data_IF_594935980481
#
_entry.id   IF_594935980481
#
_cell.length_a   1.000
_cell.length_b   1.000
_cell.length_c   1.000
_cell.angle_alpha   90.00
_cell.angle_beta   90.00
_cell.angle_gamma   90.00
#
_symmetry.space_group_name_H-M   'P 1'
#
loop_
_entity.id
_entity.type
_entity.pdbx_description
1 polymer ?
#
# COMPACT_ATOMS: atom_id res chain seq x y z
N UNK A 1 -12.58 22.03 -13.59
CA UNK A 1 -11.04 21.94 -14.42
C UNK A 1 -11.99 20.55 -14.72
N UNK A 2 -11.79 20.43 -15.96
CA UNK A 2 -12.53 19.32 -16.40
C UNK A 2 -11.00 18.63 -17.12
N UNK A 3 -11.41 17.37 -17.02
CA UNK A 3 -9.96 16.51 -17.73
C UNK A 3 -10.66 15.40 -18.34
N UNK A 4 -10.30 15.68 -19.65
CA UNK A 4 -11.17 14.46 -20.35
C UNK A 4 -9.40 13.45 -20.64
N UNK A 5 -9.41 12.21 -20.41
CA UNK A 5 -8.83 11.23 -21.12
C UNK A 5 -9.43 10.35 -22.24
N UNK A 6 -8.73 10.57 -23.37
CA UNK A 6 -9.02 9.41 -24.27
C UNK A 6 -7.99 8.92 -24.56
N UNK A 7 -7.92 7.33 -24.94
CA UNK A 7 -7.21 6.34 -24.78
C UNK A 7 -7.03 5.10 -26.26
N UNK A 8 -6.41 5.54 -27.17
CA UNK A 8 -6.63 5.12 -28.23
C UNK A 8 -5.58 3.79 -27.55
N UNK A 9 -5.97 3.06 -27.90
CA UNK A 9 -4.45 1.24 -28.02
C UNK A 9 -4.18 1.44 -29.43
N UNK A 10 -2.29 1.34 -29.87
CA UNK A 10 -1.59 1.43 -30.56
C UNK A 10 -2.13 0.16 -30.98
N UNK A 11 -2.34 0.52 -32.72
CA UNK A 11 -2.33 -0.75 -33.58
C UNK A 11 -1.13 -1.66 -33.44
N UNK A 12 -1.38 -3.42 -33.49
CA UNK A 12 -0.49 -4.54 -33.02
C UNK A 12 -0.12 -4.73 -31.61
N UNK A 13 -0.47 -3.99 -30.56
CA UNK A 13 -0.70 -4.97 -29.40
C UNK A 13 -1.52 -6.04 -29.53
N UNK A 14 -0.88 -7.30 -28.69
CA UNK A 14 -2.09 -8.28 -28.25
C UNK A 14 -3.51 -7.80 -27.61
N UNK A 15 -4.29 -8.41 -28.50
CA UNK A 15 -5.64 -8.43 -28.32
C UNK A 15 -6.09 -9.23 -26.81
N UNK A 16 -5.05 -9.88 -26.65
CA UNK A 16 -5.35 -10.88 -25.42
C UNK A 16 -3.72 -10.82 -24.65
N UNK A 17 -3.63 -10.68 -23.32
CA UNK A 17 -2.56 -10.51 -22.38
C UNK A 17 -2.88 -10.28 -20.88
N UNK A 18 -2.48 -10.56 -19.78
CA UNK A 18 -2.28 -10.00 -19.00
C UNK A 18 -2.87 -8.39 -18.52
N UNK A 19 -3.06 -8.00 -18.08
CA UNK A 19 -3.19 -6.31 -17.55
C UNK A 19 -1.95 -5.52 -17.19
N UNK A 20 -1.77 -4.89 -17.98
CA UNK A 20 -0.71 -3.99 -17.25
C UNK A 20 -0.92 -3.08 -16.54
N UNK A 21 -0.31 -3.17 -15.50
CA UNK A 21 -0.32 -2.31 -14.21
C UNK A 21 1.17 -1.78 -13.74
N UNK A 22 1.35 -0.10 -13.99
CA UNK A 22 2.42 0.62 -13.96
C UNK A 22 2.25 1.48 -12.99
N UNK A 23 3.25 1.85 -12.68
CA UNK A 23 2.91 3.03 -11.12
C UNK A 23 4.11 4.27 -11.15
N UNK A 24 4.12 5.09 -10.56
CA UNK A 24 4.53 6.58 -10.60
C UNK A 24 4.63 7.21 -9.36
N UNK A 25 5.47 8.02 -8.64
CA UNK A 25 5.28 8.87 -7.71
C UNK A 25 4.75 9.83 -7.86
N UNK A 26 3.54 10.21 -7.22
CA UNK A 26 2.98 11.96 -7.46
C UNK A 26 3.81 13.02 -6.93
N UNK A 27 5.13 12.63 -6.46
CA UNK A 27 6.12 13.90 -5.83
C UNK A 27 6.99 13.56 -5.89
N UNK A 28 8.32 13.84 -6.32
CA UNK A 28 9.98 13.37 -6.53
C UNK A 28 9.94 13.90 -4.36
N UNK A 29 9.81 14.79 -3.73
CA UNK A 29 10.05 14.75 -2.39
C UNK A 29 10.47 13.64 -1.76
N UNK A 30 11.61 13.18 -1.46
CA UNK A 30 11.64 11.90 -0.57
C UNK A 30 11.71 11.06 -1.64
N UNK A 31 11.55 10.55 -2.52
CA UNK A 31 11.35 9.89 -3.86
C UNK A 31 12.09 8.61 -3.53
N UNK A 32 13.94 8.69 -3.02
CA UNK A 32 14.80 7.66 -2.50
C UNK A 32 14.10 6.93 -1.65
N UNK A 33 13.13 7.33 -0.69
CA UNK A 33 12.27 6.58 0.37
C UNK A 33 11.15 5.36 -0.16
N UNK A 34 10.88 5.20 -1.15
CA UNK A 34 9.87 4.79 -2.17
C UNK A 34 10.43 3.42 -2.68
N UNK A 35 10.42 2.67 -2.11
CA UNK A 35 10.48 1.44 -3.25
C UNK A 35 9.54 0.85 -4.26
N UNK A 36 10.56 0.51 -5.37
CA UNK A 36 9.04 0.08 -6.42
C UNK A 36 7.88 -1.14 -5.66
N UNK A 37 6.87 -1.03 -5.86
CA UNK A 37 5.91 -1.76 -5.74
C UNK A 37 6.72 -3.40 -6.94
N UNK A 38 6.46 -4.29 -5.56
CA UNK A 38 6.66 -5.49 -5.86
C UNK A 38 5.78 -6.50 -6.16
N UNK A 39 5.92 -7.29 -7.36
CA UNK A 39 4.86 -8.41 -7.48
C UNK A 39 4.78 -10.14 -6.36
N UNK A 40 3.74 -9.71 -6.07
CA UNK A 40 3.99 -10.86 -4.74
C UNK A 40 4.20 -12.09 -5.29
N UNK A 41 5.28 -12.82 -4.62
CA UNK A 41 5.83 -14.29 -5.13
C UNK A 41 6.58 -14.63 -4.03
N UNK A 42 6.16 -16.10 -3.38
CA UNK A 42 6.60 -16.60 -3.10
C UNK A 42 8.32 -17.24 -3.07
N UNK A 43 9.51 -16.87 -2.58
CA UNK A 43 10.71 -16.94 -2.94
C UNK A 43 11.01 -18.71 -2.27
N UNK A 44 11.43 -19.77 -3.16
CA UNK A 44 11.49 -21.04 -2.60
C UNK A 44 10.61 -21.97 -3.27
N UNK A 45 9.66 -22.05 -3.68
CA UNK A 45 8.75 -22.85 -4.47
C UNK A 45 9.14 -24.15 -4.36
N UNK A 46 8.71 -24.91 -4.26
CA UNK A 46 9.48 -26.29 -4.77
C UNK A 46 8.60 -26.49 -5.90
N UNK A 47 9.39 -26.79 -7.25
CA UNK A 47 8.61 -27.03 -8.69
C UNK A 47 8.85 -28.30 -9.10
N UNK A 48 9.88 -29.28 -7.92
CA UNK A 48 10.74 -30.31 -8.76
C UNK A 48 9.03 -31.11 -8.60
N UNK A 49 8.24 -31.30 -8.34
CA UNK A 49 7.02 -32.63 -8.24
C UNK A 49 5.79 -31.79 -9.07
N UNK A 50 5.53 -32.04 -9.69
CA UNK A 50 4.03 -32.00 -10.83
C UNK A 50 3.21 -31.55 -10.00
N UNK A 51 2.98 -32.16 -8.63
CA UNK A 51 1.67 -31.71 -8.05
C UNK A 51 1.96 -30.71 -7.12
N UNK A 52 3.30 -29.96 -6.93
CA UNK A 52 3.61 -28.86 -5.97
C UNK A 52 2.86 -27.87 -6.11
N UNK A 53 2.25 -26.65 -5.17
CA UNK A 53 1.59 -25.82 -5.14
C UNK A 53 2.17 -24.67 -5.92
N UNK A 54 3.31 -24.90 -6.27
CA UNK A 54 4.02 -23.84 -6.97
C UNK A 54 3.78 -24.23 -8.67
N UNK A 55 3.16 -24.87 -8.65
CA UNK A 55 2.92 -25.12 -10.14
C UNK A 55 1.17 -25.35 -10.31
N UNK A 56 0.16 -25.02 -9.04
CA UNK A 56 -1.19 -24.77 -9.36
C UNK A 56 -1.26 -23.74 -9.77
N UNK A 57 -2.30 -23.33 -10.68
CA UNK A 57 -2.76 -22.62 -11.30
C UNK A 57 -3.32 -21.63 -10.48
N UNK A 58 -4.43 -22.06 -9.32
CA UNK A 58 -4.53 -21.18 -8.76
C UNK A 58 -4.18 -20.42 -7.98
N UNK A 59 -2.71 -20.89 -7.32
CA UNK A 59 -1.64 -20.14 -6.35
C UNK A 59 -1.01 -19.18 -7.38
N UNK A 60 -0.54 -19.49 -8.73
CA UNK A 60 -0.16 -18.82 -9.74
C UNK A 60 -0.88 -17.46 -9.77
N UNK A 61 -1.77 -18.07 -10.38
CA UNK A 61 -2.66 -16.95 -10.50
C UNK A 61 -3.19 -16.00 -9.34
N UNK A 62 -3.39 -16.45 -8.22
CA UNK A 62 -3.30 -15.69 -6.77
C UNK A 62 -2.37 -14.75 -6.66
N UNK A 63 -0.95 -15.11 -6.94
CA UNK A 63 0.74 -14.51 -6.49
C UNK A 63 0.20 -13.42 -8.42
N UNK A 64 0.25 -13.41 -8.86
CA UNK A 64 -0.04 -12.54 -10.31
C UNK A 64 -0.77 -11.52 -10.01
N UNK A 65 -1.77 -11.40 -9.03
CA UNK A 65 -2.98 -10.59 -9.17
C UNK A 65 -2.23 -9.39 -7.66
N UNK A 66 -1.56 -9.65 -7.20
CA UNK A 66 -1.11 -8.92 -5.62
C UNK A 66 0.20 -8.09 -5.72
N UNK A 67 0.19 -6.98 -5.69
CA UNK A 67 1.27 -6.01 -5.84
C UNK A 67 1.99 -5.93 -4.00
N UNK A 68 2.83 -6.23 -3.76
CA UNK A 68 3.22 -5.79 -2.54
C UNK A 68 3.88 -4.12 -2.18
N UNK A 69 3.60 -3.40 -2.01
CA UNK A 69 4.15 -1.90 -1.60
C UNK A 69 4.73 -1.74 -0.20
N UNK A 70 6.06 -2.53 0.06
CA UNK A 70 6.79 -1.59 0.80
C UNK A 70 6.84 -0.53 1.45
N UNK A 71 6.37 -0.54 2.96
CA UNK A 71 5.89 1.18 3.64
C UNK A 71 7.34 0.97 4.27
N UNK A 72 7.94 2.51 3.42
CA UNK A 72 9.07 2.79 3.97
C UNK A 72 9.51 3.70 5.40
N UNK A 73 7.78 3.53 6.43
CA UNK A 73 8.07 4.06 7.79
C UNK A 73 7.80 2.44 8.92
N UNK A 74 8.54 2.88 9.91
CA UNK A 74 8.52 2.17 11.42
C UNK A 74 7.69 3.41 12.06
N UNK A 75 6.88 3.07 12.96
CA UNK A 75 6.36 3.85 13.65
C UNK A 75 5.51 3.26 14.48
N UNK A 76 5.81 3.99 16.22
CA UNK A 76 5.02 3.40 17.19
C UNK A 76 4.21 4.76 17.74
N UNK A 77 2.87 4.64 17.08
CA UNK A 77 1.71 5.42 17.59
C UNK A 77 0.98 5.40 18.32
N UNK A 78 1.28 6.64 19.33
CA UNK A 78 -0.12 6.43 20.21
C UNK A 78 -1.48 7.78 19.72
N UNK A 79 -2.46 7.52 20.32
CA UNK A 79 -3.50 8.18 20.92
C UNK A 79 -3.48 9.02 22.02
N UNK A 80 -3.92 10.20 21.62
CA UNK A 80 -4.21 10.78 22.93
C UNK A 80 -4.96 12.31 22.92
N UNK A 81 -5.02 13.08 23.81
CA UNK A 81 -5.60 14.40 23.57
C UNK A 81 -4.85 15.34 24.28
N UNK A 82 -5.18 16.26 23.78
CA UNK A 82 -3.87 17.78 24.30
C UNK A 82 -4.75 18.56 25.65
N UNK A 83 -3.89 19.83 25.79
CA UNK A 83 -4.71 20.39 27.26
C UNK A 83 -5.85 20.93 26.71
N UNK A 84 -6.84 20.96 25.75
CA UNK A 84 -7.62 21.42 25.06
C UNK A 84 -8.99 20.52 24.62
N UNK A 85 -8.04 19.21 25.03
CA UNK A 85 -9.02 18.31 24.51
C UNK A 85 -9.25 17.89 23.35
N UNK A 86 -8.15 18.03 22.58
CA UNK A 86 -8.17 18.49 21.10
C UNK A 86 -6.96 16.83 20.52
N UNK A 87 -7.78 15.69 20.13
CA UNK A 87 -7.27 14.80 19.65
C UNK A 87 -5.85 14.95 18.42
N UNK A 88 -5.03 14.01 19.15
CA UNK A 88 -3.73 14.24 18.33
C UNK A 88 -2.63 12.52 18.74
N UNK A 89 -2.05 12.88 17.06
CA UNK A 89 -0.85 11.19 17.54
C UNK A 89 -0.10 11.61 18.18
N UNK A 90 0.99 10.72 18.69
CA UNK A 90 1.88 10.94 19.77
C UNK A 90 2.62 9.80 19.70
N UNK A 91 3.38 10.20 18.84
CA UNK A 91 5.10 9.49 18.39
C UNK A 91 5.63 8.61 19.63
N UNK A 92 5.00 7.75 20.28
CA UNK A 92 5.62 7.08 21.23
C UNK A 92 7.28 6.68 21.31
N UNK A 93 7.53 6.50 20.17
CA UNK A 93 9.29 6.27 19.98
C UNK A 93 10.30 7.04 20.42
N UNK A 94 9.60 9.07 20.15
CA UNK A 94 10.35 9.50 20.74
C UNK A 94 11.49 10.02 19.69
N UNK A 95 12.94 10.06 20.57
CA UNK A 95 13.86 10.29 20.19
C UNK A 95 14.51 9.01 18.68
N UNK A 96 14.00 8.11 19.36
CA UNK A 96 14.19 6.67 18.56
C UNK A 96 13.32 6.58 17.52
N UNK A 97 12.58 7.88 16.97
CA UNK A 97 11.86 7.55 16.15
C UNK A 97 12.68 7.49 14.54
N UNK A 98 12.39 6.33 13.61
CA UNK A 98 12.84 6.77 11.88
C UNK A 98 12.36 8.48 11.51
N UNK A 99 11.02 8.72 12.01
CA UNK A 99 10.78 10.18 11.45
C UNK A 99 10.87 10.79 12.47
N UNK A 100 10.85 12.43 11.81
CA UNK A 100 10.99 13.36 13.02
C UNK A 100 9.21 13.85 12.77
N UNK A 101 9.22 14.65 13.97
CA UNK A 101 7.84 14.37 14.38
C UNK A 101 6.89 15.30 13.56
N UNK A 102 7.90 16.80 12.90
CA UNK A 102 7.22 17.29 11.84
C UNK A 102 7.24 17.15 10.71
N UNK A 103 7.55 15.83 10.54
CA UNK A 103 7.61 14.91 8.99
C UNK A 103 6.53 13.97 9.16
N UNK A 104 6.37 13.64 10.52
CA UNK A 104 5.33 12.77 10.79
C UNK A 104 4.02 12.90 10.16
N UNK A 105 3.57 14.89 10.62
CA UNK A 105 2.34 15.01 10.17
C UNK A 105 2.23 15.26 8.40
N UNK A 106 3.24 15.09 8.14
CA UNK A 106 3.42 14.97 6.31
C UNK A 106 2.58 14.06 5.63
N UNK A 107 2.66 12.96 6.57
CA UNK A 107 2.48 11.34 6.05
C UNK A 107 1.50 10.75 6.80
N UNK A 108 1.67 10.72 8.13
CA UNK A 108 -0.06 10.54 8.90
C UNK A 108 -0.90 11.53 9.62
N UNK A 109 -1.89 11.14 9.14
CA UNK A 109 -3.05 12.46 9.31
C UNK A 109 -4.25 11.62 10.87
N UNK A 110 -4.42 12.53 11.00
CA UNK A 110 -5.56 12.34 11.93
C UNK A 110 -6.83 12.76 11.39
N UNK A 111 -7.81 11.84 11.32
CA UNK A 111 -9.04 12.42 10.63
C UNK A 111 -9.95 12.95 11.61
N UNK A 112 -10.59 14.30 10.84
CA UNK A 112 -11.59 15.10 12.56
C UNK A 112 -12.33 14.00 12.61
N UNK A 113 -12.39 14.24 14.35
CA UNK A 113 -13.34 13.34 15.23
C UNK A 113 -14.46 13.37 14.75
N UNK A 114 -15.17 14.02 14.41
CA UNK A 114 -16.72 14.09 13.50
C UNK A 114 -16.79 13.32 12.58
N UNK A 115 -15.50 12.81 11.41
CA UNK A 115 -15.71 12.09 10.81
C UNK A 115 -15.88 10.73 10.62
N UNK A 116 -15.17 10.46 12.30
CA UNK A 116 -14.86 9.04 12.51
C UNK A 116 -16.16 8.21 12.13
N UNK A 117 -16.29 6.94 12.25
CA UNK A 117 -17.50 5.81 11.72
C UNK A 117 -17.87 5.58 13.10
N UNK A 118 -16.80 5.11 13.93
CA UNK A 118 -17.41 4.92 15.45
C UNK A 118 -16.75 6.36 16.60
N UNK A 119 -17.58 6.58 17.38
CA UNK A 119 -16.74 7.63 18.05
C UNK A 119 -15.60 7.47 19.05
N UNK A 120 -15.13 5.83 19.22
CA UNK A 120 -14.38 4.91 19.72
C UNK A 120 -12.89 4.42 19.11
N UNK A 121 -13.34 4.93 18.02
CA UNK A 121 -12.21 4.19 17.07
C UNK A 121 -11.40 5.50 16.25
N UNK A 122 -10.20 6.04 15.98
CA UNK A 122 -10.11 6.92 15.67
C UNK A 122 -9.67 6.59 14.09
N UNK A 123 -10.08 7.53 13.37
CA UNK A 123 -9.14 7.14 11.51
C UNK A 123 -8.44 7.82 11.49
N UNK A 124 -6.78 6.93 11.13
CA UNK A 124 -5.65 7.53 10.77
C UNK A 124 -5.77 7.47 9.38
N UNK A 125 -4.83 8.27 8.26
CA UNK A 125 -4.81 8.25 6.96
C UNK A 125 -2.77 8.15 6.38
N UNK A 126 -2.76 7.19 6.02
CA UNK A 126 -1.15 7.42 5.57
C UNK A 126 -1.41 7.89 4.30
N UNK A 127 -0.34 8.32 3.77
CA UNK A 127 -0.37 9.47 2.57
C UNK A 127 1.27 8.89 2.05
N UNK A 128 0.82 7.86 1.24
CA UNK A 128 2.11 7.53 0.38
C UNK A 128 1.74 7.97 -1.40
N UNK A 129 2.89 8.42 -1.92
CA UNK A 129 2.84 9.41 -3.33
C UNK A 129 2.50 8.23 -4.14
N UNK A 130 2.13 7.23 -3.83
CA UNK A 130 2.05 6.01 -5.28
C UNK A 130 0.42 6.47 -6.19
N UNK A 131 0.66 6.59 -7.08
CA UNK A 131 -0.14 6.47 -8.05
C UNK A 131 0.16 5.26 -9.41
N UNK A 132 -0.96 4.45 -9.27
CA UNK A 132 -1.46 3.23 -10.09
C UNK A 132 -2.13 4.04 -11.32
N UNK A 133 -1.33 3.33 -12.92
CA UNK A 133 -1.62 3.75 -13.98
C UNK A 133 -2.00 1.78 -14.88
N UNK A 134 -3.27 2.00 -15.84
CA UNK A 134 -3.27 0.40 -16.07
C UNK A 134 -3.88 0.72 -17.24
N UNK A 135 -3.56 -0.29 -18.49
CA UNK A 135 -4.23 0.05 -19.59
C UNK A 135 -5.63 -0.78 -19.92
N UNK A 136 -6.70 -1.19 -18.64
CA UNK A 136 -7.42 -1.07 -18.60
C UNK A 136 -8.17 -1.10 -17.75
N UNK A 137 -9.89 -1.52 -16.88
CA UNK A 137 -10.36 -1.02 -15.89
C UNK A 137 -10.12 -2.08 -14.93
N UNK A 138 -9.42 -1.59 -13.72
CA UNK A 138 -9.04 -2.37 -12.33
C UNK A 138 -9.64 -1.87 -11.27
N UNK A 139 -9.74 -2.88 -10.54
CA UNK A 139 -10.46 -2.70 -9.00
C UNK A 139 -9.33 -2.48 -8.15
N UNK A 140 -9.01 -1.75 -7.51
CA UNK A 140 -7.53 -1.65 -6.21
C UNK A 140 -8.43 -2.05 -5.18
N UNK A 141 -8.09 -3.31 -4.34
CA UNK A 141 -8.03 -2.96 -2.81
C UNK A 141 -6.88 -3.36 -1.91
N UNK A 142 -6.46 -2.47 -1.22
CA UNK A 142 -5.99 -2.19 -0.43
C UNK A 142 -6.21 -3.66 1.06
N UNK A 143 -4.90 -4.25 1.11
CA UNK A 143 -5.22 -5.66 2.48
C UNK A 143 -4.34 -5.16 3.17
N UNK A 144 -4.50 -5.95 4.11
CA UNK A 144 -3.54 -6.12 5.25
C UNK A 144 -1.89 -7.05 4.85
N UNK A 145 -0.74 -6.78 4.90
CA UNK A 145 0.36 -7.71 4.76
C UNK A 145 -0.26 -9.48 4.92
N UNK A 146 -1.22 -10.59 5.04
CA UNK A 146 -1.46 -11.40 5.18
C UNK A 146 -0.64 -12.90 4.66
N UNK A 147 0.18 -12.56 3.63
CA UNK A 147 0.98 -13.55 2.88
C UNK A 147 2.48 -13.97 3.20
N UNK A 148 2.67 -13.62 4.89
CA UNK A 148 4.09 -13.89 5.70
C UNK A 148 3.40 -14.79 6.40
N UNK A 149 4.28 -15.72 6.59
CA UNK A 149 4.13 -16.78 7.98
C UNK A 149 4.48 -15.60 8.97
N UNK A 150 3.38 -15.50 9.77
CA UNK A 150 3.92 -14.99 11.11
C UNK A 150 3.72 -16.19 12.30
N UNK A 151 4.66 -16.28 13.06
CA UNK A 151 4.84 -17.25 14.11
C UNK A 151 3.56 -16.97 14.77
N UNK A 152 2.51 -16.15 15.39
CA UNK A 152 1.20 -16.06 15.54
C UNK A 152 -0.22 -16.02 14.44
N UNK A 153 -0.81 -16.42 13.96
CA UNK A 153 -1.67 -16.24 12.72
C UNK A 153 -2.59 -14.76 12.91
N UNK A 154 -2.90 -14.20 12.35
CA UNK A 154 -3.86 -12.97 12.46
C UNK A 154 -5.42 -13.14 12.71
#
# INVERSE_FOLDING_TARGET
>A
MEFNISIERPEGRPNSGPITVGWFLTSDKGAVLYDPPERVSFRQTNKTHSKSAGRCPGVIQLESRYFMVKCPFDMHIGFGRDDKGKTVLVNRAGTASPIRGNKLGEVLTLVNEAEWRYPDRPTVQLMLPYCFIADELVYITQLSAFMHYRKDPL
#
